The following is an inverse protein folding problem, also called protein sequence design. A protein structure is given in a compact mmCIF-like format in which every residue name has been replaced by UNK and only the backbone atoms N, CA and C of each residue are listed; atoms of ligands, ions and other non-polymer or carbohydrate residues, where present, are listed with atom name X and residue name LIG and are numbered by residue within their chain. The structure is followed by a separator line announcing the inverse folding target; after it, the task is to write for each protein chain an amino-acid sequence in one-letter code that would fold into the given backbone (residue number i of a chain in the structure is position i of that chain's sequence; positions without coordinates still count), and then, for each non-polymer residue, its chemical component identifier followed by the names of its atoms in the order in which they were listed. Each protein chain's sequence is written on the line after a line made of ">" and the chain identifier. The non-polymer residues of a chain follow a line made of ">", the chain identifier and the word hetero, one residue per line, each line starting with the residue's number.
data_IF_651483074460
#
_entry.id   IF_651483074460
#
_cell.length_a   1.000
_cell.length_b   1.000
_cell.length_c   1.000
_cell.angle_alpha   90.00
_cell.angle_beta   90.00
_cell.angle_gamma   90.00
#
_symmetry.space_group_name_H-M   'P 1'
#
loop_
_entity.id
_entity.type
_entity.pdbx_description
1 polymer ?
#
# COMPACT_ATOMS: atom_id res chain seq x y z
N UNK A 1 5.42 -0.30 -9.01
CA UNK A 1 4.98 -0.95 -7.60
C UNK A 1 5.82 0.44 -7.02
N UNK A 2 4.93 0.37 -5.84
CA UNK A 2 5.05 1.36 -4.34
C UNK A 2 5.39 0.89 -3.28
N UNK A 3 6.33 1.53 -2.10
CA UNK A 3 7.08 0.69 -1.08
C UNK A 3 6.43 1.74 0.15
N UNK A 4 5.65 1.14 1.20
CA UNK A 4 5.91 2.29 2.39
C UNK A 4 6.38 1.41 3.27
N UNK A 5 7.17 2.34 4.18
CA UNK A 5 7.38 1.84 5.51
C UNK A 5 7.71 2.85 6.95
N UNK A 6 7.27 1.90 7.50
CA UNK A 6 6.54 2.87 9.01
C UNK A 6 8.04 2.68 10.02
N UNK A 7 8.95 4.11 10.20
CA UNK A 7 9.99 4.29 10.93
C UNK A 7 9.70 4.30 12.39
N UNK A 8 8.70 4.54 12.34
CA UNK A 8 7.87 4.67 14.21
C UNK A 8 7.96 3.42 14.77
N UNK A 9 7.98 3.53 16.19
CA UNK A 9 7.57 2.26 17.20
C UNK A 9 6.24 2.19 16.90
N UNK A 10 5.35 2.85 16.61
CA UNK A 10 4.36 3.29 16.77
C UNK A 10 3.13 2.79 14.93
N UNK A 11 2.24 2.16 15.68
CA UNK A 11 0.64 2.00 14.67
C UNK A 11 0.74 3.47 13.50
N UNK A 12 0.93 4.15 12.65
CA UNK A 12 0.47 4.91 11.59
C UNK A 12 -0.46 4.32 10.75
N UNK A 13 -1.36 5.37 10.78
CA UNK A 13 -2.52 5.32 9.42
C UNK A 13 -1.92 6.01 8.25
N UNK A 14 -2.18 5.66 7.04
CA UNK A 14 -1.38 6.47 5.76
C UNK A 14 -2.48 6.96 4.80
N UNK A 15 -2.50 7.70 4.14
CA UNK A 15 -3.45 7.70 2.92
C UNK A 15 -2.83 8.15 1.93
N UNK A 16 -2.55 7.63 0.99
CA UNK A 16 -2.15 7.30 -0.27
C UNK A 16 -3.34 8.25 -1.21
N UNK A 17 -2.52 8.84 -1.84
CA UNK A 17 -3.55 10.11 -2.77
C UNK A 17 -2.94 9.39 -3.95
N UNK A 18 -3.93 9.30 -5.26
CA UNK A 18 -3.56 8.41 -6.70
C UNK A 18 -3.64 9.81 -7.44
N UNK A 19 -2.64 10.98 -8.16
CA UNK A 19 -2.96 11.95 -9.18
C UNK A 19 -4.07 10.78 -10.21
N UNK A 20 -3.42 9.77 -10.63
CA UNK A 20 -4.11 8.97 -11.73
C UNK A 20 -4.88 8.09 -10.92
N UNK A 21 -6.49 7.62 -10.94
CA UNK A 21 -6.74 6.57 -10.18
C UNK A 21 -5.81 5.13 -11.10
N UNK A 22 -5.33 4.24 -10.39
CA UNK A 22 -4.70 2.66 -10.55
C UNK A 22 -6.14 2.26 -11.24
N UNK A 23 -6.36 1.48 -12.29
CA UNK A 23 -7.48 0.40 -12.37
C UNK A 23 -7.37 -0.81 -11.52
N UNK A 24 -6.46 -1.27 -10.95
CA UNK A 24 -6.13 -2.09 -10.11
C UNK A 24 -5.04 -1.70 -9.11
N UNK A 25 -5.13 -2.07 -7.81
CA UNK A 25 -3.92 -2.77 -6.56
C UNK A 25 -4.31 -3.17 -5.79
N UNK A 26 -3.07 -4.00 -5.81
CA UNK A 26 -2.56 -5.77 -5.04
C UNK A 26 -1.63 -4.79 -4.01
N UNK A 27 -2.01 -5.45 -2.70
CA UNK A 27 -1.35 -5.94 -1.77
C UNK A 27 -0.06 -7.00 -2.13
N UNK A 28 1.24 -7.01 -2.02
CA UNK A 28 2.00 -8.00 -2.70
C UNK A 28 2.84 -7.79 -1.64
N UNK A 29 3.45 -9.51 -0.93
CA UNK A 29 4.50 -9.68 0.01
C UNK A 29 5.82 -9.40 -0.70
N UNK A 30 6.92 -9.16 -0.15
CA UNK A 30 8.49 -8.91 -0.29
C UNK A 30 8.96 -10.01 -1.71
N UNK A 31 8.43 -11.13 -1.88
CA UNK A 31 8.73 -12.12 -3.04
C UNK A 31 7.24 -11.69 -3.79
N UNK A 32 7.28 -10.59 -4.04
CA UNK A 32 6.38 -10.20 -5.45
C UNK A 32 4.32 -11.12 -5.38
N UNK A 33 4.49 -12.32 -4.89
CA UNK A 33 3.24 -12.48 -4.40
C UNK A 33 2.13 -11.38 -4.01
N UNK A 34 0.87 -11.63 -5.34
CA UNK A 34 -0.08 -10.95 -4.79
C UNK A 34 -1.25 -11.61 -3.62
N UNK A 35 -1.48 -10.88 -2.78
CA UNK A 35 -2.11 -11.53 -1.79
C UNK A 35 -3.20 -11.12 -1.78
N UNK A 36 -3.85 -9.92 -1.63
CA UNK A 36 -5.04 -9.38 -1.58
C UNK A 36 -5.37 -7.85 -2.65
N UNK A 37 -6.32 -7.62 -3.57
CA UNK A 37 -6.86 -6.58 -4.28
C UNK A 37 -7.13 -5.44 -3.05
N UNK A 38 -6.63 -4.84 -3.44
CA UNK A 38 -7.25 -3.35 -2.34
C UNK A 38 -8.24 -2.70 -3.43
N UNK A 39 -9.71 -2.09 -3.20
CA UNK A 39 -9.98 -1.68 -3.54
C UNK A 39 -9.15 0.50 -3.44
N UNK A 40 -9.09 0.75 -4.95
CA UNK A 40 -8.26 2.28 -4.13
C UNK A 40 -9.03 3.15 -5.63
N UNK A 41 -9.97 3.81 -4.98
CA UNK A 41 -11.08 5.08 -5.64
C UNK A 41 -10.54 6.48 -5.19
N UNK A 42 -9.29 6.59 -6.01
CA UNK A 42 -8.31 7.86 -5.97
C UNK A 42 -7.39 8.14 -4.98
N UNK A 43 -8.08 7.42 -3.55
CA UNK A 43 -7.44 7.64 -2.26
C UNK A 43 -7.06 5.55 -2.27
N UNK A 44 -6.20 5.31 -1.27
CA UNK A 44 -6.08 4.28 -0.54
C UNK A 44 -5.67 4.26 0.64
N UNK A 45 -6.18 4.00 1.98
CA UNK A 45 -6.21 4.06 3.37
C UNK A 45 -5.52 3.02 3.78
N UNK A 46 -4.43 2.96 4.53
CA UNK A 46 -3.31 1.49 5.09
C UNK A 46 -3.04 2.00 6.58
N UNK A 47 -3.13 1.19 7.34
CA UNK A 47 -2.44 0.99 8.75
C UNK A 47 -1.46 0.18 8.53
N UNK A 48 -0.02 0.79 9.16
CA UNK A 48 1.29 0.56 9.23
C UNK A 48 1.42 0.17 10.53
N UNK A 49 1.87 -1.21 10.77
CA UNK A 49 2.64 -1.67 12.25
C UNK A 49 3.49 -1.05 12.14
N UNK A 50 4.45 -0.38 13.50
CA UNK A 50 6.15 -0.41 13.74
C UNK A 50 6.61 -1.71 12.67
N UNK A 51 7.72 -0.26 12.13
CA UNK A 51 8.69 -1.12 11.25
C UNK A 51 8.25 -1.89 10.39
N UNK A 52 6.94 -2.16 10.00
CA UNK A 52 6.58 -2.59 8.69
C UNK A 52 6.75 -2.27 7.60
N UNK A 53 6.90 -3.18 6.56
CA UNK A 53 7.41 -2.49 5.24
C UNK A 53 6.01 -3.01 4.38
N UNK A 54 4.94 -2.04 3.41
CA UNK A 54 4.16 -2.56 3.05
C UNK A 54 4.54 -2.33 1.53
N UNK A 55 4.04 -3.28 0.61
CA UNK A 55 4.33 -3.21 -0.27
C UNK A 55 3.06 -3.40 -1.41
N UNK A 56 2.87 -2.30 -2.49
CA UNK A 56 1.81 -2.25 -3.25
C UNK A 56 2.08 -2.18 -4.75
N UNK A 57 1.71 -3.41 -5.29
CA UNK A 57 1.27 -3.38 -7.11
C UNK A 57 0.37 -2.41 -7.54
N UNK A 58 0.29 -1.16 -8.61
CA UNK A 58 -0.70 -0.38 -8.82
C UNK A 58 -0.38 -0.79 -10.16
N UNK A 59 -1.46 -1.12 -10.86
CA UNK A 59 -1.78 -1.17 -12.50
C UNK A 59 -2.87 0.23 -12.39
N UNK A 60 -2.18 0.73 -13.47
CA UNK A 60 -2.48 1.78 -14.51
C UNK A 60 -3.19 2.05 -15.88
#
# INVERSE_FOLDING_TARGET
>A
MLRLYNPSPRETEVEVVFGKPPARVWRARLDETEVEELKADGSLKLKLEPYKVETLKLEF
#
